data_IF_604090517986
#
_entry.id   IF_604090517986
#
_cell.length_a   1.000
_cell.length_b   1.000
_cell.length_c   1.000
_cell.angle_alpha   90.00
_cell.angle_beta   90.00
_cell.angle_gamma   90.00
#
_symmetry.space_group_name_H-M   'P 1'
#
loop_
_entity.id
_entity.type
_entity.pdbx_description
1 polymer ?
#
# COMPACT_ATOMS: atom_id res chain seq x y z
N UNK A 1 -4.13 3.50 -0.36
CA UNK A 1 -5.19 2.99 -1.10
C UNK A 1 -4.19 2.13 -1.98
N UNK A 2 -2.68 2.74 -2.45
CA UNK A 2 -2.59 1.76 -3.53
C UNK A 2 -0.48 1.36 -2.91
N UNK A 3 -0.63 1.93 -1.60
CA UNK A 3 0.79 1.00 -0.99
C UNK A 3 0.52 -0.22 -0.75
N UNK A 4 0.07 -1.19 -0.77
CA UNK A 4 -0.49 -2.76 -0.63
C UNK A 4 -0.23 -3.15 -2.30
N UNK A 5 -0.30 -2.30 -3.63
CA UNK A 5 0.18 -2.99 -4.93
C UNK A 5 1.52 -3.66 -4.84
N UNK A 6 1.74 -4.80 -4.12
CA UNK A 6 2.91 -5.87 -4.25
C UNK A 6 3.78 -6.14 -5.85
N UNK A 7 4.57 -6.63 -5.55
CA UNK A 7 5.06 -7.41 -7.00
C UNK A 7 3.85 -8.39 -7.66
N UNK A 8 3.86 -8.85 -6.40
CA UNK A 8 2.33 -10.49 -6.63
C UNK A 8 1.63 -9.77 -7.84
N UNK A 9 1.13 -8.62 -7.15
CA UNK A 9 -0.29 -7.93 -8.04
C UNK A 9 -0.37 -7.02 -9.36
N UNK A 10 1.23 -6.90 -9.31
CA UNK A 10 1.65 -6.54 -10.77
C UNK A 10 1.57 -7.46 -11.37
N UNK A 11 2.21 -8.81 -11.06
CA UNK A 11 2.29 -10.09 -11.44
C UNK A 11 1.10 -10.75 -11.77
N UNK A 12 0.11 -10.62 -11.02
CA UNK A 12 -1.61 -11.14 -11.40
C UNK A 12 -2.04 -10.02 -12.40
N UNK A 13 -1.59 -8.97 -12.73
CA UNK A 13 -2.50 -8.00 -13.67
C UNK A 13 -1.68 -8.08 -14.62
N UNK A 14 0.44 -8.54 -14.86
CA UNK A 14 0.25 -8.56 -15.92
C UNK A 14 -0.17 -10.29 -16.44
N UNK A 15 -0.44 -11.74 -15.47
CA UNK A 15 -1.01 -12.64 -16.29
C UNK A 15 -2.23 -12.04 -16.96
N UNK A 16 -3.44 -11.17 -15.96
CA UNK A 16 -4.40 -11.43 -16.71
C UNK A 16 -4.66 -10.23 -17.40
N UNK A 17 -3.61 -9.45 -17.85
CA UNK A 17 -3.23 -8.91 -19.24
C UNK A 17 -2.67 -9.94 -20.68
N UNK A 18 -2.19 -10.50 -20.20
CA UNK A 18 -1.31 -11.46 -21.34
C UNK A 18 -2.65 -12.95 -21.73
N UNK A 19 -3.80 -13.07 -20.56
CA UNK A 19 -4.93 -13.92 -21.07
C UNK A 19 -5.97 -12.73 -22.22
N UNK A 20 -6.36 -11.63 -21.52
CA UNK A 20 -7.51 -10.52 -21.93
C UNK A 20 -7.05 -10.15 -23.18
N UNK A 21 -5.68 -9.71 -22.96
CA UNK A 21 -5.25 -9.08 -24.68
C UNK A 21 -4.11 -10.02 -25.03
N UNK A 22 -4.14 -11.07 -24.66
CA UNK A 22 -2.90 -11.90 -25.18
C UNK A 22 -1.44 -11.78 -25.45
N UNK A 23 -0.54 -12.77 -25.16
CA UNK A 23 0.65 -12.64 -24.83
C UNK A 23 1.58 -11.69 -26.16
N UNK A 24 1.04 -11.99 -27.59
CA UNK A 24 1.82 -10.97 -28.41
C UNK A 24 1.37 -9.30 -28.61
N UNK A 25 0.32 -9.38 -28.07
CA UNK A 25 -0.27 -7.94 -28.29
C UNK A 25 0.04 -7.01 -27.15
N UNK A 26 0.49 -7.18 -25.98
CA UNK A 26 0.60 -6.94 -24.65
C UNK A 26 2.03 -6.33 -24.72
N UNK A 27 2.99 -6.57 -25.31
CA UNK A 27 4.56 -6.33 -25.47
C UNK A 27 4.31 -5.49 -26.92
N UNK A 28 3.22 -5.25 -27.81
CA UNK A 28 3.32 -3.95 -28.51
C UNK A 28 2.38 -2.86 -28.29
N UNK A 29 1.13 -2.99 -27.08
CA UNK A 29 1.21 -2.21 -26.56
C UNK A 29 1.81 -1.63 -25.65
N UNK A 30 2.97 -1.91 -24.97
CA UNK A 30 3.87 -1.50 -23.70
C UNK A 30 5.10 -0.91 -25.19
N UNK A 31 5.13 -0.96 -26.48
CA UNK A 31 6.14 -0.29 -27.03
C UNK A 31 5.52 1.18 -27.98
N UNK A 32 4.05 0.78 -28.09
CA UNK A 32 3.34 2.15 -28.70
C UNK A 32 3.26 2.98 -27.18
N UNK A 33 3.19 3.00 -25.69
CA UNK A 33 2.94 3.28 -24.83
C UNK A 33 3.81 3.97 -24.73
N UNK A 34 5.17 3.09 -24.56
CA UNK A 34 6.47 3.44 -24.35
C UNK A 34 7.45 4.70 -25.61
N UNK A 35 6.60 4.12 -26.38
CA UNK A 35 7.22 5.50 -27.65
C UNK A 35 6.66 6.61 -27.76
N UNK A 36 5.52 6.66 -27.15
CA UNK A 36 4.76 8.08 -26.74
C UNK A 36 5.55 8.67 -25.80
N UNK A 37 6.02 8.18 -24.83
CA UNK A 37 6.51 8.68 -23.35
C UNK A 37 7.71 9.39 -24.07
N UNK A 38 8.84 8.38 -24.46
CA UNK A 38 9.80 8.95 -25.23
C UNK A 38 9.91 10.38 -26.51
N UNK A 39 8.68 10.01 -26.53
CA UNK A 39 8.83 11.37 -27.90
C UNK A 39 8.47 12.54 -26.90
N UNK A 40 7.40 12.44 -25.81
CA UNK A 40 6.99 13.20 -25.06
C UNK A 40 8.28 13.72 -24.18
N UNK A 41 9.12 13.04 -24.27
CA UNK A 41 10.12 13.27 -23.16
C UNK A 41 11.47 13.46 -23.85
N UNK A 42 11.36 13.28 -25.46
CA UNK A 42 12.62 14.38 -26.60
C UNK A 42 12.09 15.63 -26.47
N UNK A 43 10.79 15.80 -26.36
CA UNK A 43 10.06 17.21 -27.12
C UNK A 43 10.21 18.15 -25.65
N UNK A 44 10.01 17.91 -24.57
CA UNK A 44 10.46 18.14 -23.26
C UNK A 44 12.17 18.77 -23.09
N UNK A 45 12.93 17.72 -23.36
CA UNK A 45 14.11 17.71 -23.44
C UNK A 45 14.66 18.88 -24.66
N UNK A 46 13.92 18.77 -26.02
CA UNK A 46 14.49 19.73 -26.86
C UNK A 46 13.90 21.15 -26.62
N UNK A 47 13.16 21.56 -25.35
CA UNK A 47 12.50 22.37 -25.44
C UNK A 47 13.68 22.93 -23.75
N UNK A 48 14.01 22.60 -23.17
CA UNK A 48 14.76 22.29 -21.99
C UNK A 48 15.79 22.54 -22.51
N UNK A 49 16.80 21.99 -23.80
CA UNK A 49 18.19 22.30 -23.97
C UNK A 49 18.16 23.51 -24.84
N UNK A 50 17.24 23.76 -25.66
CA UNK A 50 16.92 25.28 -25.89
C UNK A 50 16.80 26.63 -25.07
N UNK A 51 16.14 26.09 -23.81
CA UNK A 51 16.47 26.98 -22.63
C UNK A 51 17.53 27.53 -21.83
N UNK A 52 18.35 25.94 -21.78
CA UNK A 52 19.28 25.76 -21.33
C UNK A 52 20.77 26.77 -22.01
N UNK A 53 20.68 26.85 -23.42
CA UNK A 53 21.67 27.10 -24.22
C UNK A 53 21.78 28.92 -24.06
N UNK A 54 20.35 29.29 -24.10
CA UNK A 54 19.72 30.79 -23.76
C UNK A 54 19.64 31.40 -22.10
N UNK A 55 20.32 30.79 -21.28
CA UNK A 55 20.20 31.23 -19.93
C UNK A 55 19.15 31.26 -19.19
N UNK A 56 17.81 30.23 -19.19
CA UNK A 56 16.85 30.51 -18.51
C UNK A 56 16.11 29.58 -17.43
N UNK A 57 16.87 28.26 -17.04
CA UNK A 57 16.25 27.41 -16.82
C UNK A 57 16.68 27.35 -14.72
N UNK A 58 17.44 28.20 -14.57
CA UNK A 58 17.92 28.58 -13.16
C UNK A 58 16.86 29.86 -13.25
N UNK A 59 16.13 30.98 -14.06
CA UNK A 59 14.87 32.10 -13.67
C UNK A 59 13.81 30.84 -13.60
N UNK A 60 13.05 29.70 -14.30
CA UNK A 60 12.20 29.02 -14.63
C UNK A 60 12.16 28.25 -13.23
N UNK A 61 13.51 27.47 -12.70
CA UNK A 61 13.64 26.50 -11.63
C UNK A 61 13.20 27.65 -10.08
N UNK A 62 13.74 29.02 -10.13
CA UNK A 62 13.31 29.95 -9.23
C UNK A 62 12.04 30.25 -9.06
N UNK A 63 11.23 30.58 -10.30
CA UNK A 63 10.10 30.91 -10.01
C UNK A 63 9.19 29.85 -9.93
N UNK A 64 9.35 28.73 -10.37
CA UNK A 64 8.64 27.52 -9.76
C UNK A 64 8.36 27.26 -8.28
N UNK A 65 9.86 27.15 -8.59
CA UNK A 65 10.51 27.52 -6.91
C UNK A 65 9.41 28.59 -5.53
N UNK A 66 9.47 29.85 -6.36
CA UNK A 66 9.11 30.83 -6.19
C UNK A 66 7.60 31.04 -5.98
N UNK A 67 7.12 30.02 -6.49
CA UNK A 67 5.05 29.88 -6.83
C UNK A 67 5.40 28.52 -6.11
N UNK A 68 5.92 27.87 -5.75
CA UNK A 68 5.98 26.96 -4.76
C UNK A 68 5.79 27.18 -3.33
N UNK A 69 7.43 28.31 -3.19
CA UNK A 69 7.29 28.84 -1.95
C UNK A 69 6.73 30.01 -1.92
N UNK A 70 5.89 30.52 -2.62
CA UNK A 70 4.57 31.54 -2.16
C UNK A 70 3.26 30.77 -1.98
N UNK A 71 3.26 29.73 -2.73
CA UNK A 71 1.79 28.97 -2.01
C UNK A 71 2.19 28.48 -0.81
N UNK A 72 3.33 28.11 -0.29
CA UNK A 72 3.88 27.05 0.78
C UNK A 72 3.45 28.42 2.01
N UNK A 73 4.10 29.70 1.45
CA UNK A 73 3.89 31.39 2.42
C UNK A 73 3.00 31.39 2.83
N UNK A 74 1.71 31.57 1.77
CA UNK A 74 0.36 31.94 1.63
C UNK A 74 -0.71 31.01 1.92
N UNK A 75 0.02 29.99 2.51
CA UNK A 75 -1.03 29.21 3.58
C UNK A 75 -1.59 29.90 4.83
N UNK A 76 -2.49 29.77 5.15
CA UNK A 76 -2.80 30.21 6.49
C UNK A 76 -2.35 29.06 7.30
N UNK A 77 -1.90 30.02 8.75
CA UNK A 77 -1.26 29.06 9.36
C UNK A 77 -1.77 28.00 10.12
N UNK A 78 -3.16 27.89 10.20
CA UNK A 78 -3.97 26.80 10.39
C UNK A 78 -3.43 25.60 8.92
N UNK A 79 -2.94 25.46 7.94
CA UNK A 79 -2.31 24.99 6.60
C UNK A 79 -1.18 24.73 7.32
N UNK A 80 -0.59 25.30 7.27
CA UNK A 80 0.90 25.41 8.11
C UNK A 80 0.98 23.90 9.02
N UNK A 81 -0.23 24.19 10.21
CA UNK A 81 -0.25 23.05 11.49
C UNK A 81 -0.52 21.95 11.08
N UNK A 82 -1.69 21.77 9.37
CA UNK A 82 -2.24 20.76 8.93
C UNK A 82 -0.70 19.92 8.83
N UNK A 83 0.29 20.91 7.69
CA UNK A 83 0.68 20.44 7.24
C UNK A 83 1.97 19.02 7.87
N UNK A 84 2.21 20.19 8.69
CA UNK A 84 3.52 19.65 9.82
C UNK A 84 2.89 18.23 10.70
N UNK A 85 1.53 17.96 11.20
CA UNK A 85 0.94 17.24 11.78
C UNK A 85 0.75 15.91 10.47
N UNK A 86 0.69 16.33 9.64
CA UNK A 86 0.51 15.03 8.61
C UNK A 86 1.92 14.65 7.84
N UNK A 87 2.93 15.48 8.22
CA UNK A 87 4.08 15.39 8.20
C UNK A 87 4.91 14.05 9.66
N UNK A 88 4.40 15.05 10.73
CA UNK A 88 4.48 14.03 11.86
C UNK A 88 3.77 12.61 11.75
N UNK A 89 2.67 12.66 11.31
CA UNK A 89 1.86 11.39 10.94
C UNK A 89 2.16 10.44 10.42
N UNK A 90 3.04 10.80 9.18
CA UNK A 90 4.00 9.82 7.98
C UNK A 90 4.85 9.43 8.45
N UNK A 91 5.48 10.45 9.21
CA UNK A 91 6.90 9.51 10.30
C UNK A 91 7.15 8.81 11.07
N UNK A 92 5.45 9.24 12.09
CA UNK A 92 5.30 7.85 12.88
C UNK A 92 4.62 6.37 12.40
N UNK A 93 4.27 6.60 10.78
CA UNK A 93 3.71 5.21 9.97
C UNK A 93 4.91 5.01 9.61
N UNK A 94 6.06 5.88 8.99
CA UNK A 94 7.23 5.18 8.85
C UNK A 94 7.96 4.02 9.77
N UNK A 95 7.78 4.21 11.34
CA UNK A 95 8.28 3.51 12.26
C UNK A 95 7.49 2.15 12.81
N UNK A 96 7.36 1.38 11.95
CA UNK A 96 6.93 0.14 12.32
C UNK A 96 7.87 -0.33 13.15
N UNK A 97 7.85 -0.92 14.23
CA UNK A 97 9.11 -1.52 15.03
C UNK A 97 9.49 -1.10 15.83
N UNK A 98 8.91 -0.19 16.81
CA UNK A 98 10.03 -0.14 18.32
C UNK A 98 8.59 -1.10 18.71
N UNK A 99 9.27 -2.64 19.14
CA UNK A 99 9.01 -3.64 19.65
C UNK A 99 9.60 -3.05 21.47
N UNK A 100 9.47 -2.62 22.30
CA UNK A 100 9.88 -2.93 23.66
C UNK A 100 8.91 -2.04 24.96
N UNK A 101 8.87 -3.01 25.59
CA UNK A 101 8.03 -3.31 27.04
C UNK A 101 6.56 -3.37 26.81
N UNK A 102 5.77 -4.15 27.62
CA UNK A 102 5.91 -4.63 28.76
C UNK A 102 4.94 -5.48 28.96
N UNK A 103 5.51 -7.25 29.30
CA UNK A 103 4.24 -7.81 29.99
C UNK A 103 4.44 -7.48 31.65
N UNK A 104 2.60 -7.20 31.68
CA UNK A 104 2.56 -8.30 32.70
C UNK A 104 1.30 -8.81 32.87
N UNK A 105 1.16 -9.92 34.06
CA UNK A 105 -0.23 -10.41 34.35
C UNK A 105 -0.89 -9.41 35.68
N UNK A 106 -2.68 -9.50 34.89
CA UNK A 106 -3.11 -9.36 36.36
C UNK A 106 -4.90 -8.99 35.50
N UNK A 107 -5.38 -10.09 35.47
CA UNK A 107 -7.20 -10.13 36.78
C UNK A 107 -7.69 -11.23 36.03
N UNK A 108 -8.33 -11.99 37.19
CA UNK A 108 -9.03 -13.13 37.51
C UNK A 108 -10.19 -13.18 36.89
N UNK A 109 -10.67 -14.09 36.35
CA UNK A 109 -11.51 -15.24 36.13
C UNK A 109 -12.77 -14.98 36.62
N UNK A 110 -13.83 -15.69 36.34
CA UNK A 110 -14.65 -16.41 35.44
C UNK A 110 -16.20 -16.58 35.63
N UNK A 111 -16.69 -16.35 34.17
CA UNK A 111 -17.90 -17.12 33.61
C UNK A 111 -17.79 -18.07 32.39
N UNK A 112 -18.18 -19.61 32.50
CA UNK A 112 -18.30 -20.13 31.34
C UNK A 112 -19.37 -19.91 30.31
N UNK A 113 -19.55 -20.30 28.81
CA UNK A 113 -20.32 -21.40 29.04
C UNK A 113 -19.38 -22.29 28.18
N UNK A 114 -19.68 -23.56 28.14
CA UNK A 114 -19.97 -24.77 27.37
C UNK A 114 -18.83 -25.57 26.63
N UNK A 115 -18.49 -26.65 26.79
CA UNK A 115 -17.90 -27.69 26.24
C UNK A 115 -18.83 -28.92 26.58
N UNK A 116 -20.20 -29.25 26.12
CA UNK A 116 -20.87 -30.53 26.31
C UNK A 116 -20.68 -31.21 24.97
N UNK A 117 -19.69 -31.53 24.63
CA UNK A 117 -19.72 -32.89 23.53
C UNK A 117 -19.90 -34.33 25.08
N UNK A 118 -21.57 -35.15 24.76
CA UNK A 118 -21.86 -36.10 25.49
C UNK A 118 -20.88 -37.14 25.24
N UNK A 119 -20.47 -37.74 26.45
CA UNK A 119 -19.89 -39.25 26.49
C UNK A 119 -21.06 -39.99 26.43
N UNK A 120 -21.00 -40.41 25.11
CA UNK A 120 -22.56 -41.89 25.02
C UNK A 120 -21.03 -42.67 24.74
N UNK A 121 -20.22 -43.30 25.87
CA UNK A 121 -19.57 -44.59 25.33
C UNK A 121 -20.38 -45.64 26.67
N UNK A 122 -21.41 -46.55 26.35
CA UNK A 122 -21.95 -47.64 27.15
C UNK A 122 -22.33 -48.59 25.98
N UNK A 123 -21.76 -49.37 25.44
CA UNK A 123 -21.27 -50.71 25.59
C UNK A 123 -23.12 -51.37 25.19
N UNK A 124 -22.97 -52.01 24.26
CA UNK A 124 -24.00 -53.09 23.48
C UNK A 124 -23.65 -54.32 24.73
N UNK A 125 -24.61 -54.48 25.47
CA UNK A 125 -25.12 -56.25 25.88
C UNK A 125 -26.24 -55.99 26.92
N UNK A 126 -27.48 -56.21 26.07
CA UNK A 126 -28.40 -57.53 25.55
C UNK A 126 -28.18 -58.06 26.91
N UNK A 127 -29.57 -58.37 27.48
CA UNK A 127 -30.17 -59.69 27.61
C UNK A 127 -30.07 -60.03 28.93
N UNK A 128 -30.90 -59.93 30.43
CA UNK A 128 -31.72 -60.92 30.60
C UNK A 128 -31.34 -62.38 30.87
N UNK A 129 -31.14 -62.32 32.76
CA UNK A 129 -30.97 -63.55 33.33
C UNK A 129 -30.42 -64.98 33.03
N UNK A 130 -30.21 -65.36 34.30
CA UNK A 130 -29.09 -65.98 34.99
C UNK A 130 -29.08 -67.46 34.49
N UNK A 131 -28.21 -68.36 34.35
CA UNK A 131 -28.02 -70.08 34.49
C UNK A 131 -28.35 -71.15 33.47
N UNK A 132 -27.51 -71.76 32.82
CA UNK A 132 -27.81 -73.14 32.00
C UNK A 132 -26.16 -73.30 32.52
#
# INVERSE_FOLDING_TARGET
>A
MFDGIGFMELLLIGILGLVVLGPERLPVAVRSITGWIRAMKRMANSVKDELEQELKIEELHADLKKAESQGLKNLSPELQESIDQLKSAAQSVNRPYKVEDISPASSSAPVDPAPTETKTAETSANSEKPNG
#
